data_IF_143118493472
#
_entry.id   IF_143118493472
#
_cell.length_a   1.000
_cell.length_b   1.000
_cell.length_c   1.000
_cell.angle_alpha   90.00
_cell.angle_beta   90.00
_cell.angle_gamma   90.00
#
_symmetry.space_group_name_H-M   'P 1'
#
loop_
_entity.id
_entity.type
_entity.pdbx_description
1 polymer ?
#
# COMPACT_ATOMS: atom_id res chain seq x y z
N UNK A 1 -2.33 18.58 -17.23
CA UNK A 1 -1.29 18.91 -16.33
C UNK A 1 -0.45 17.75 -16.00
N UNK A 2 0.59 17.67 -16.11
CA UNK A 2 1.36 16.71 -15.27
C UNK A 2 2.66 18.32 -14.18
N UNK A 3 2.37 18.19 -12.60
CA UNK A 3 2.71 18.54 -12.02
C UNK A 3 3.84 17.45 -11.28
N UNK A 4 4.96 18.00 -11.05
CA UNK A 4 6.49 17.43 -10.54
C UNK A 4 6.20 16.56 -9.24
N UNK A 5 5.32 16.83 -8.75
CA UNK A 5 4.82 16.16 -7.36
C UNK A 5 4.27 14.54 -7.50
N UNK A 6 4.06 14.18 -8.59
CA UNK A 6 3.98 12.97 -9.49
C UNK A 6 4.19 11.71 -8.28
N UNK A 7 4.59 11.90 -7.47
CA UNK A 7 5.35 10.46 -6.43
C UNK A 7 3.81 9.74 -6.53
N UNK A 8 4.00 8.39 -6.46
CA UNK A 8 2.90 7.66 -6.08
C UNK A 8 3.24 7.39 -4.61
N UNK A 9 1.58 7.84 -3.77
CA UNK A 9 1.80 7.59 -2.41
C UNK A 9 1.34 6.34 -1.89
N UNK A 10 1.02 5.26 -3.16
CA UNK A 10 1.59 3.88 -2.35
C UNK A 10 1.92 3.24 -4.08
N UNK A 11 2.58 2.10 -3.68
CA UNK A 11 2.59 1.16 -4.59
C UNK A 11 2.34 -0.20 -4.25
N UNK A 12 1.44 -0.61 -4.98
CA UNK A 12 0.11 -1.93 -5.11
C UNK A 12 1.31 -3.08 -5.50
N UNK A 13 1.34 -4.11 -5.15
CA UNK A 13 1.88 -5.40 -4.90
C UNK A 13 0.96 -6.64 -5.27
N UNK A 14 0.92 -6.92 -6.92
CA UNK A 14 0.98 -8.28 -7.51
C UNK A 14 1.38 -8.97 -7.35
N UNK A 15 0.58 -10.13 -7.30
CA UNK A 15 0.57 -12.06 -7.54
C UNK A 15 1.84 -12.00 -8.54
N UNK A 16 2.08 -11.28 -9.49
CA UNK A 16 2.42 -11.48 -10.86
C UNK A 16 3.95 -10.78 -10.75
N UNK A 17 4.21 -10.19 -9.89
CA UNK A 17 5.75 -9.30 -9.17
C UNK A 17 5.03 -8.10 -9.49
N UNK A 18 4.15 -7.74 -10.33
CA UNK A 18 3.71 -6.28 -11.22
C UNK A 18 3.64 -5.20 -9.70
N UNK A 19 4.24 -3.91 -10.06
CA UNK A 19 3.70 -3.02 -9.56
C UNK A 19 2.97 -1.68 -9.55
N UNK A 20 1.83 -1.51 -9.43
CA UNK A 20 1.17 -0.47 -9.94
C UNK A 20 1.07 0.74 -9.01
N UNK A 21 0.74 1.94 -9.46
CA UNK A 21 0.57 2.74 -8.61
C UNK A 21 -0.63 3.13 -8.16
N UNK A 22 -0.74 4.00 -7.24
CA UNK A 22 -1.98 4.54 -6.52
C UNK A 22 -2.70 5.20 -7.85
N UNK A 23 -2.51 6.37 -7.98
CA UNK A 23 -3.48 6.76 -9.28
C UNK A 23 -4.02 5.32 -10.52
N UNK A 24 -3.20 4.08 -10.94
CA UNK A 24 -3.66 3.42 -11.28
C UNK A 24 -4.56 2.33 -10.95
N UNK A 25 -4.31 2.56 -9.58
CA UNK A 25 -5.33 1.41 -8.93
C UNK A 25 -6.28 2.40 -8.47
N UNK A 26 -6.67 2.95 -7.53
CA UNK A 26 -7.27 3.76 -7.25
C UNK A 26 -8.38 4.85 -7.45
N UNK A 27 -8.48 5.42 -9.20
CA UNK A 27 -9.17 5.62 -9.94
C UNK A 27 -10.10 4.78 -10.30
N UNK A 28 -9.57 3.41 -10.12
CA UNK A 28 -10.47 2.60 -11.08
C UNK A 28 -10.60 2.23 -12.13
N UNK A 29 -8.85 2.91 -12.75
CA UNK A 29 -8.57 2.23 -14.55
C UNK A 29 -8.65 0.93 -14.13
N UNK A 30 -7.46 0.12 -13.11
CA UNK A 30 -6.73 -1.14 -13.12
C UNK A 30 -6.72 -1.47 -11.62
N UNK A 31 -7.05 -2.73 -11.66
CA UNK A 31 -7.02 -3.65 -12.23
C UNK A 31 -8.41 -3.63 -12.58
N UNK A 32 -8.85 -4.83 -14.41
CA UNK A 32 -10.18 -5.30 -14.10
C UNK A 32 -11.05 -5.54 -13.26
N UNK A 33 -10.51 -6.12 -12.20
CA UNK A 33 -10.67 -7.19 -11.05
C UNK A 33 -11.79 -5.81 -9.99
N UNK A 34 -11.48 -4.59 -10.40
CA UNK A 34 -12.13 -3.35 -9.39
C UNK A 34 -13.71 -2.90 -10.03
N UNK A 35 -13.91 -3.72 -11.07
CA UNK A 35 -15.20 -2.94 -11.93
C UNK A 35 -15.08 -1.59 -12.17
N UNK A 36 -14.43 -1.12 -12.06
CA UNK A 36 -13.82 0.45 -12.29
C UNK A 36 -14.31 0.87 -11.13
N UNK A 37 -14.16 0.20 -10.27
CA UNK A 37 -14.66 1.46 -8.40
C UNK A 37 -13.02 1.39 -8.32
N UNK A 38 -12.99 2.78 -7.60
CA UNK A 38 -11.94 3.26 -6.88
C UNK A 38 -11.21 2.48 -5.14
N UNK A 39 -10.05 2.28 -5.29
CA UNK A 39 -9.41 1.56 -4.29
C UNK A 39 -10.68 2.22 -2.95
N UNK A 40 -10.72 1.37 -1.99
CA UNK A 40 -11.35 1.59 -0.65
C UNK A 40 -10.64 2.80 -0.06
N UNK A 41 -11.23 3.91 0.58
CA UNK A 41 -10.54 5.47 1.05
C UNK A 41 -9.96 5.92 -0.03
N UNK A 42 -10.46 6.23 -1.28
CA UNK A 42 -9.45 6.69 -2.30
C UNK A 42 -10.28 8.25 -2.25
N UNK A 43 -9.56 9.39 -2.21
CA UNK A 43 -9.55 10.48 -2.61
C UNK A 43 -9.11 11.14 -3.94
N UNK A 44 -9.99 11.69 -4.59
CA UNK A 44 -9.60 12.43 -6.23
C UNK A 44 -8.73 11.07 -7.08
N UNK A 45 -9.21 9.89 -7.11
CA UNK A 45 -8.24 8.42 -7.29
C UNK A 45 -7.02 8.42 -6.72
N UNK A 46 -6.75 8.78 -5.27
CA UNK A 46 -5.45 8.22 -5.41
C UNK A 46 -5.45 7.72 -4.04
N UNK A 47 -4.44 7.20 -3.19
CA UNK A 47 -4.46 6.50 -1.98
C UNK A 47 -4.21 7.56 -0.98
N UNK A 48 -5.03 7.76 -0.05
CA UNK A 48 -4.94 9.29 0.82
C UNK A 48 -3.51 9.11 1.67
N UNK A 49 -3.10 10.58 2.37
CA UNK A 49 -1.79 9.71 2.79
C UNK A 49 -2.00 8.69 4.15
N UNK A 50 -0.67 8.09 4.67
CA UNK A 50 -0.53 7.76 5.79
C UNK A 50 -1.63 8.69 7.06
N UNK A 51 -2.41 7.81 7.90
CA UNK A 51 -2.76 8.30 9.02
C UNK A 51 -2.20 7.89 10.52
N UNK A 52 -1.99 8.44 11.49
CA UNK A 52 -1.64 7.47 12.71
C UNK A 52 -2.50 7.08 13.29
N UNK A 53 -2.19 5.66 13.57
CA UNK A 53 -2.67 4.86 14.40
C UNK A 53 -3.74 5.11 15.50
N UNK A 54 -4.89 5.52 15.89
CA UNK A 54 -5.45 5.89 17.11
C UNK A 54 -5.49 4.52 18.07
N UNK A 55 -5.00 4.86 19.35
CA UNK A 55 -4.64 3.93 20.73
C UNK A 55 -5.71 2.98 20.49
N UNK A 56 -7.13 2.87 20.34
CA UNK A 56 -7.98 2.29 19.96
C UNK A 56 -8.48 1.33 19.13
N UNK A 57 -7.44 1.76 17.96
CA UNK A 57 -7.42 0.66 16.92
C UNK A 57 -6.31 0.01 16.01
N UNK A 58 -6.66 -1.29 16.83
CA UNK A 58 -6.06 -2.41 15.99
C UNK A 58 -4.82 -3.08 15.92
N UNK A 59 -4.63 -3.64 17.00
CA UNK A 59 -2.83 -3.81 17.60
C UNK A 59 -2.15 -4.53 16.32
N UNK A 60 -3.31 -5.11 15.46
CA UNK A 60 -2.90 -6.03 13.82
C UNK A 60 -1.83 -5.20 12.96
N UNK A 61 -2.01 -3.49 12.84
CA UNK A 61 -1.32 -2.88 12.34
C UNK A 61 0.24 -2.06 12.88
N UNK A 62 0.33 -2.22 14.14
CA UNK A 62 1.38 -1.48 14.66
C UNK A 62 1.28 -0.62 15.68
N UNK A 63 1.96 0.11 16.77
CA UNK A 63 2.01 0.88 17.63
C UNK A 63 1.23 2.39 17.32
N UNK A 64 0.34 2.51 18.73
CA UNK A 64 -0.25 3.95 18.42
C UNK A 64 0.52 4.79 18.20
N UNK A 65 0.30 6.10 17.06
CA UNK A 65 1.01 6.97 16.59
C UNK A 65 1.64 6.86 15.29
N UNK A 66 2.16 5.40 15.20
CA UNK A 66 2.75 4.99 13.92
C UNK A 66 1.69 5.14 12.55
N UNK A 67 2.42 5.61 11.64
CA UNK A 67 1.23 6.17 10.62
C UNK A 67 1.56 4.58 9.47
N UNK A 68 -0.17 4.50 9.23
CA UNK A 68 -0.53 3.35 7.98
C UNK A 68 -1.01 4.15 7.11
N UNK A 69 -1.42 3.13 6.11
CA UNK A 69 -2.10 3.52 4.97
C UNK A 69 -3.90 3.51 5.60
N UNK A 70 -5.21 4.45 5.42
CA UNK A 70 -6.03 4.35 5.91
C UNK A 70 -6.75 3.13 5.94
N UNK A 71 -6.52 2.31 4.55
CA UNK A 71 -7.20 0.94 3.97
C UNK A 71 -6.56 -0.25 4.83
N UNK A 72 -5.30 -0.09 5.48
CA UNK A 72 -4.76 -0.78 6.07
C UNK A 72 -5.67 -2.09 7.30
N UNK A 73 -5.92 -3.35 7.10
CA UNK A 73 -6.27 -3.85 8.09
C UNK A 73 -5.59 -4.68 8.82
N UNK A 74 -4.09 -5.03 7.73
CA UNK A 74 -2.92 -6.04 8.51
C UNK A 74 -1.72 -5.48 8.29
N UNK A 75 -0.77 -5.67 8.97
CA UNK A 75 0.54 -5.36 8.60
C UNK A 75 0.96 -6.62 8.82
N UNK A 76 2.20 -6.94 7.89
CA UNK A 76 3.05 -7.95 7.49
C UNK A 76 4.41 -7.48 7.30
N UNK A 77 4.98 -7.00 8.18
CA UNK A 77 6.61 -6.79 8.01
C UNK A 77 7.00 -6.01 7.06
N UNK A 78 8.38 -5.76 7.03
CA UNK A 78 9.50 -5.68 5.66
C UNK A 78 8.70 -5.92 4.19
N UNK A 79 9.16 -5.82 3.47
CA UNK A 79 9.17 -6.44 2.04
C UNK A 79 9.95 -7.52 1.66
N UNK A 80 11.48 -7.21 2.66
CA UNK A 80 12.16 -8.55 1.98
C UNK A 80 11.92 -9.55 2.84
N UNK A 81 11.63 -9.74 4.37
CA UNK A 81 10.95 -10.30 5.33
C UNK A 81 9.57 -10.81 4.61
N UNK A 82 8.16 -10.31 3.99
CA UNK A 82 7.72 -10.88 3.36
C UNK A 82 7.69 -11.86 2.03
N UNK A 83 8.25 -10.92 1.36
CA UNK A 83 8.79 -11.79 -0.07
C UNK A 83 9.64 -12.98 -0.16
N UNK A 84 10.67 -13.21 1.01
CA UNK A 84 11.91 -14.55 1.47
C UNK A 84 10.65 -15.97 1.22
N UNK A 85 9.22 -15.55 1.97
CA UNK A 85 8.48 -16.91 1.73
C UNK A 85 7.90 -16.73 0.64
N UNK A 86 7.98 -16.20 -0.42
CA UNK A 86 7.68 -16.31 -1.73
C UNK A 86 8.08 -16.57 -2.69
N UNK A 87 7.48 -17.15 -4.24
CA UNK A 87 8.63 -17.06 -5.83
C UNK A 87 8.40 -15.20 -5.93
N UNK A 88 7.65 -14.59 -5.66
CA UNK A 88 7.52 -13.34 -6.46
C UNK A 88 8.48 -12.17 -5.88
N UNK A 89 9.15 -11.93 -6.70
CA UNK A 89 10.49 -10.85 -6.33
C UNK A 89 10.37 -9.37 -6.63
N UNK A 90 10.13 -8.29 -5.81
CA UNK A 90 10.20 -6.80 -6.19
C UNK A 90 11.90 -6.24 -5.89
N UNK A 91 11.42 -5.03 -6.42
CA UNK A 91 12.78 -4.59 -6.11
C UNK A 91 13.29 -4.26 -4.87
N UNK A 92 14.61 -4.67 -4.99
CA UNK A 92 15.38 -4.42 -3.97
C UNK A 92 15.05 -2.92 -3.01
N UNK A 93 15.22 -2.29 -3.87
CA UNK A 93 15.14 -0.77 -3.25
C UNK A 93 13.90 -0.58 -2.36
N UNK A 94 12.65 -1.50 -2.17
CA UNK A 94 11.79 -1.52 -1.87
C UNK A 94 11.41 -2.11 -0.49
N UNK A 95 12.39 -2.99 -0.31
CA UNK A 95 12.70 -4.26 0.67
C UNK A 95 12.42 -3.71 2.12
N UNK A 96 12.75 -2.53 2.39
CA UNK A 96 12.83 -1.88 3.75
C UNK A 96 11.62 -1.36 3.91
N UNK A 97 10.68 -1.50 3.03
CA UNK A 97 9.53 -0.93 3.03
C UNK A 97 8.02 -2.02 3.88
N UNK A 98 7.13 -1.14 5.04
CA UNK A 98 6.63 -1.89 5.37
C UNK A 98 4.79 -2.29 4.66
N UNK A 99 4.93 -3.33 4.49
CA UNK A 99 3.64 -4.35 3.52
C UNK A 99 2.69 -4.15 4.17
N UNK A 100 1.60 -3.50 3.49
CA UNK A 100 -0.42 -3.63 4.46
C UNK A 100 -0.71 -4.36 3.58
N UNK A 101 -1.79 -5.39 4.02
CA UNK A 101 -2.73 -5.21 3.52
C UNK A 101 -3.71 -4.79 3.74
N UNK A 102 -5.08 -3.93 2.39
CA UNK A 102 -5.84 -2.96 2.56
C UNK A 102 -7.73 -4.00 2.34
N UNK A 103 -7.97 -3.42 2.81
CA UNK A 103 -9.61 -3.76 2.32
C UNK A 103 -9.78 -4.42 0.97
N UNK A 104 -10.75 -5.41 0.50
CA UNK A 104 -10.11 -5.94 -1.14
C UNK A 104 -8.89 -6.86 -1.60
N UNK A 105 -8.01 -6.94 -0.09
CA UNK A 105 -6.76 -8.20 -0.42
C UNK A 105 -5.56 -7.48 -1.35
N UNK A 106 -5.79 -6.07 -1.20
CA UNK A 106 -4.92 -5.19 -1.59
C UNK A 106 -3.62 -5.07 -1.10
N UNK A 107 -2.37 -5.78 -1.83
CA UNK A 107 -1.23 -5.60 -1.28
C UNK A 107 -0.55 -4.46 -1.51
N UNK A 108 0.19 -3.33 -0.77
CA UNK A 108 0.61 -2.62 -0.48
C UNK A 108 1.72 -2.10 0.24
N UNK A 109 2.50 -1.26 -0.51
CA UNK A 109 3.70 -0.14 0.18
C UNK A 109 3.58 0.89 0.16
N UNK A 110 4.31 1.92 0.94
CA UNK A 110 3.93 3.22 1.40
C UNK A 110 5.38 3.47 1.06
N UNK A 111 5.89 4.44 0.62
CA UNK A 111 7.00 5.16 -0.07
C UNK A 111 7.43 5.92 1.07
N UNK A 112 8.39 5.57 1.89
CA UNK A 112 8.79 6.36 3.16
C UNK A 112 8.25 5.87 4.49
N UNK A 113 7.33 4.96 4.31
CA UNK A 113 7.13 4.18 5.61
C UNK A 113 7.83 2.81 5.92
N UNK A 114 8.89 2.46 6.54
CA UNK A 114 10.72 1.53 6.58
C UNK A 114 9.79 0.91 8.02
N UNK A 115 10.65 -0.31 7.83
CA UNK A 115 10.57 -1.14 9.33
C UNK A 115 12.07 -0.48 9.39
N UNK A 116 12.38 0.03 10.79
CA UNK A 116 13.45 0.98 11.44
C UNK A 116 14.49 -0.47 12.07
#
# INVERSE_FOLDING_TARGET
MHNKDDKPQALFLFPDGKLLSDDLVCSGISPSGLEGKPCPFSEGGRMPRPQPIDEASKPRLGQSGELVPPCAVEYFGSLDAWQSAGEVRYPEALGSLKVYKCRQMFLLVVPGLRED
#
